data_IF_670298350956
#
_entry.id   IF_670298350956
#
_cell.length_a   1.000
_cell.length_b   1.000
_cell.length_c   1.000
_cell.angle_alpha   90.00
_cell.angle_beta   90.00
_cell.angle_gamma   90.00
#
_symmetry.space_group_name_H-M   'P 1'
#
loop_
_entity.id
_entity.type
_entity.pdbx_description
1 polymer ?
#
# COMPACT_ATOMS: atom_id res chain seq x y z
N UNK A 1 -2.90 9.55 19.71
CA UNK A 1 -1.78 9.15 19.27
C UNK A 1 -1.85 10.10 17.86
N UNK A 2 -2.27 10.14 17.39
CA UNK A 2 -2.71 11.20 16.02
C UNK A 2 -2.00 12.72 15.91
N UNK A 3 -2.22 13.14 17.43
CA UNK A 3 -1.67 14.82 17.81
C UNK A 3 -0.23 14.21 17.72
N UNK A 4 0.51 13.36 18.17
CA UNK A 4 1.96 13.00 17.94
C UNK A 4 2.89 12.72 16.71
N UNK A 5 1.89 12.40 16.26
CA UNK A 5 2.32 12.17 14.30
C UNK A 5 2.24 13.23 13.39
N UNK A 6 1.32 14.36 13.56
CA UNK A 6 1.00 15.50 12.64
C UNK A 6 2.46 16.46 12.60
N UNK A 7 3.38 16.70 13.84
CA UNK A 7 4.73 17.25 13.73
C UNK A 7 5.74 16.94 12.70
N UNK A 8 5.90 15.71 12.15
CA UNK A 8 6.35 14.64 11.39
C UNK A 8 5.79 14.73 9.60
N UNK A 9 4.69 15.04 9.74
CA UNK A 9 4.71 14.99 8.04
C UNK A 9 4.89 16.47 7.63
N UNK A 10 5.48 16.55 6.29
CA UNK A 10 5.59 17.84 5.72
C UNK A 10 4.21 18.43 5.24
N UNK A 11 4.26 19.68 4.96
CA UNK A 11 2.89 20.98 4.95
C UNK A 11 2.33 19.86 3.58
N UNK A 12 2.72 19.53 2.66
CA UNK A 12 2.19 18.84 1.46
C UNK A 12 1.48 17.44 1.58
N UNK A 13 2.16 16.63 2.69
CA UNK A 13 1.48 15.84 3.10
C UNK A 13 0.03 15.57 4.05
N UNK A 14 0.51 16.79 4.90
CA UNK A 14 -0.63 17.21 5.96
C UNK A 14 -2.13 18.04 5.10
N UNK A 15 -2.36 18.17 4.03
CA UNK A 15 -3.32 18.00 3.20
C UNK A 15 -4.06 16.73 2.62
N UNK A 16 -3.26 15.64 2.37
CA UNK A 16 -3.76 14.66 1.68
C UNK A 16 -3.79 13.58 2.73
N UNK A 17 -3.76 13.75 4.02
CA UNK A 17 -3.90 12.76 5.35
C UNK A 17 -5.24 13.41 6.11
N UNK A 18 -6.25 12.34 6.12
CA UNK A 18 -7.20 12.45 6.92
C UNK A 18 -7.13 11.62 8.14
N UNK A 19 -7.21 11.86 9.38
CA UNK A 19 -7.80 11.56 10.40
C UNK A 19 -8.73 11.60 10.62
N UNK A 20 -9.52 10.17 10.70
CA UNK A 20 -10.65 9.92 11.24
C UNK A 20 -10.84 8.46 12.34
N UNK A 21 -12.25 9.56 13.11
CA UNK A 21 -12.43 8.63 14.45
C UNK A 21 -13.85 8.17 14.34
N UNK A 22 -13.55 6.80 15.09
CA UNK A 22 -15.19 6.06 15.16
C UNK A 22 -16.23 7.06 15.80
N UNK A 23 -16.04 7.92 16.91
CA UNK A 23 -17.08 8.74 17.91
C UNK A 23 -17.52 10.05 16.98
N UNK A 24 -16.77 10.64 15.72
CA UNK A 24 -17.21 11.45 15.24
C UNK A 24 -17.94 11.16 13.84
N UNK A 25 -19.25 11.14 14.47
CA UNK A 25 -20.21 11.51 12.95
C UNK A 25 -19.65 12.01 11.81
N UNK A 26 -19.06 12.97 11.53
CA UNK A 26 -18.18 13.82 10.76
C UNK A 26 -17.14 12.13 9.83
N UNK A 27 -16.26 11.94 10.35
CA UNK A 27 -15.60 10.92 10.18
C UNK A 27 -16.35 9.40 9.57
N UNK A 28 -17.67 9.36 10.25
CA UNK A 28 -17.93 8.67 9.84
C UNK A 28 -18.51 8.93 8.14
N UNK A 29 -19.71 10.44 8.14
CA UNK A 29 -19.94 10.56 6.81
C UNK A 29 -18.79 10.49 5.56
N UNK A 30 -17.54 11.08 6.29
CA UNK A 30 -16.86 11.35 5.05
C UNK A 30 -15.84 9.83 4.66
N UNK A 31 -16.22 9.03 5.44
CA UNK A 31 -15.60 7.67 5.48
C UNK A 31 -16.93 6.96 3.93
N UNK A 32 -18.12 7.21 4.59
CA UNK A 32 -19.20 6.76 3.34
C UNK A 32 -19.36 7.34 2.47
N UNK A 33 -18.52 8.52 1.92
CA UNK A 33 -18.64 9.62 0.78
C UNK A 33 -17.32 9.10 0.14
N UNK A 34 -16.63 8.30 0.51
CA UNK A 34 -15.12 8.43 -0.18
C UNK A 34 -15.52 6.63 -0.64
N UNK A 35 -15.72 5.87 -0.06
CA UNK A 35 -15.28 4.34 0.12
C UNK A 35 -16.91 4.10 -0.48
N UNK A 36 -17.66 3.01 -0.84
CA UNK A 36 -18.37 1.90 -0.87
C UNK A 36 -18.14 0.64 0.57
N UNK A 37 -19.07 1.44 1.05
CA UNK A 37 -18.75 0.49 2.42
C UNK A 37 -19.28 -0.82 2.59
N UNK A 38 -19.83 -1.04 1.52
CA UNK A 38 -20.78 -2.91 1.02
C UNK A 38 -18.94 -3.51 0.54
N UNK A 39 -17.98 -2.82 0.03
CA UNK A 39 -17.02 -3.03 -0.40
C UNK A 39 -15.83 -3.10 0.13
N UNK A 40 -15.95 -2.59 1.83
CA UNK A 40 -15.09 -2.33 2.61
C UNK A 40 -14.74 -3.36 3.70
N UNK A 41 -13.61 -3.94 4.07
CA UNK A 41 -13.69 -5.21 4.57
C UNK A 41 -13.62 -4.16 6.76
N UNK A 42 -14.45 -5.01 6.90
CA UNK A 42 -15.25 -5.13 8.38
C UNK A 42 -13.81 -4.60 9.48
N UNK A 43 -12.91 -5.06 9.15
CA UNK A 43 -11.55 -4.81 10.30
C UNK A 43 -11.10 -3.32 9.62
N UNK A 44 -11.21 -2.81 8.90
CA UNK A 44 -11.03 -1.30 8.11
C UNK A 44 -12.23 -0.04 8.31
N UNK A 45 -13.31 -0.88 9.22
CA UNK A 45 -14.74 -0.18 9.32
C UNK A 45 -15.78 0.14 8.17
N UNK A 46 -15.57 -1.10 7.26
CA UNK A 46 -16.60 -1.10 6.69
C UNK A 46 -17.75 -1.74 7.06
N UNK A 47 -18.81 -2.12 5.93
CA UNK A 47 -19.99 -3.11 6.27
C UNK A 47 -20.19 -4.85 5.84
N UNK A 48 -18.83 -4.67 5.01
CA UNK A 48 -18.65 -6.72 4.06
C UNK A 48 -18.04 -7.43 5.92
N UNK A 49 -18.85 -8.10 5.92
CA UNK A 49 -19.12 -9.24 7.12
C UNK A 49 -18.15 -9.95 6.90
N UNK A 50 -17.07 -10.26 6.24
CA UNK A 50 -16.50 -11.19 5.63
C UNK A 50 -14.68 -11.04 6.57
N UNK A 51 -14.78 -11.65 7.47
CA UNK A 51 -13.38 -11.65 7.74
C UNK A 51 -12.09 -11.42 7.03
N UNK A 52 -11.09 -10.71 7.97
CA UNK A 52 -9.83 -10.43 6.81
C UNK A 52 -9.17 -11.68 7.09
N UNK A 53 -8.87 -12.10 5.48
CA UNK A 53 -7.57 -13.35 5.86
C UNK A 53 -6.84 -13.07 5.02
N UNK A 54 -5.21 -12.63 5.28
CA UNK A 54 -4.00 -12.38 5.19
C UNK A 54 -3.58 -12.79 3.59
N UNK A 55 -3.90 -13.96 3.67
CA UNK A 55 -3.60 -15.51 2.60
C UNK A 55 -4.55 -15.37 1.22
N UNK A 56 -5.77 -15.24 1.51
CA UNK A 56 -6.54 -14.66 0.64
C UNK A 56 -6.42 -13.48 0.13
N UNK A 57 -6.14 -12.19 0.66
CA UNK A 57 -5.82 -11.25 0.50
C UNK A 57 -4.32 -11.13 -0.46
N UNK A 58 -3.66 -11.67 -0.10
CA UNK A 58 -2.00 -11.73 -0.86
C UNK A 58 -2.49 -12.56 -2.04
N UNK A 59 -2.99 -13.25 -2.37
CA UNK A 59 -3.32 -14.15 -3.41
C UNK A 59 -4.32 -13.45 -4.36
N UNK A 60 -5.30 -12.19 -3.94
CA UNK A 60 -5.82 -11.64 -5.06
C UNK A 60 -5.14 -10.11 -5.25
N UNK A 61 -4.22 -9.79 -4.38
CA UNK A 61 -3.35 -8.76 -5.26
C UNK A 61 -2.03 -9.05 -6.16
N UNK A 62 -2.06 -10.74 -6.33
CA UNK A 62 -1.20 -11.06 -7.27
C UNK A 62 -1.74 -11.28 -8.15
N UNK A 63 -2.98 -11.72 -8.12
CA UNK A 63 -3.74 -12.22 -9.25
C UNK A 63 -4.04 -10.42 -10.07
N UNK A 64 -4.67 -9.19 -9.23
CA UNK A 64 -4.70 -8.57 -9.95
C UNK A 64 -3.31 -7.67 -10.75
N UNK A 65 -1.89 -7.60 -9.85
CA UNK A 65 -0.93 -7.04 -10.34
C UNK A 65 -0.90 -7.91 -11.75
N UNK A 66 -1.31 -9.02 -11.97
CA UNK A 66 -0.84 -10.37 -12.93
C UNK A 66 -1.56 -9.34 -14.39
N UNK A 67 -3.05 -9.18 -13.96
CA UNK A 67 -3.52 -9.01 -14.64
C UNK A 67 -3.89 -7.25 -15.61
N UNK A 68 -3.22 -6.03 -14.09
CA UNK A 68 -2.32 -4.72 -14.31
C UNK A 68 -1.69 -5.16 -15.63
N UNK A 69 -0.29 -5.45 -15.77
CA UNK A 69 0.79 -5.87 -15.87
C UNK A 69 0.33 -6.26 -17.54
N UNK A 70 -1.10 -6.91 -17.36
CA UNK A 70 -0.86 -7.67 -18.97
C UNK A 70 -1.80 -6.64 -19.60
N UNK A 71 -2.53 -5.61 -18.84
CA UNK A 71 -3.27 -4.85 -19.33
C UNK A 71 -2.70 -3.94 -20.22
N UNK A 72 -1.08 -3.22 -18.96
CA UNK A 72 -0.07 -2.16 -19.81
C UNK A 72 0.34 -2.98 -20.81
N UNK A 73 0.81 -4.23 -21.23
CA UNK A 73 1.79 -4.57 -21.85
C UNK A 73 0.83 -4.43 -23.21
N UNK A 74 -0.66 -4.72 -23.46
CA UNK A 74 -1.11 -4.50 -24.54
C UNK A 74 -1.40 -3.62 -25.77
N UNK A 75 -0.82 -2.02 -24.93
CA UNK A 75 -0.89 -0.92 -25.52
C UNK A 75 0.89 -0.91 -26.10
N UNK A 76 1.48 -1.29 -25.98
CA UNK A 76 3.14 -2.03 -26.36
C UNK A 76 3.09 -2.10 -28.07
N UNK A 77 2.16 -2.89 -28.49
CA UNK A 77 1.91 -3.64 -29.28
C UNK A 77 1.69 -2.60 -30.60
N UNK A 78 0.47 -2.03 -30.01
CA UNK A 78 0.16 -0.69 -31.57
C UNK A 78 0.66 0.72 -31.03
N UNK A 79 1.97 0.68 -31.32
CA UNK A 79 1.90 2.20 -31.59
C UNK A 79 1.83 2.58 -32.86
N UNK A 80 0.22 2.50 -33.08
CA UNK A 80 -0.27 3.73 -33.99
C UNK A 80 -1.40 4.81 -33.56
N UNK A 81 -0.25 5.56 -32.89
CA UNK A 81 -0.83 6.87 -32.59
C UNK A 81 -2.79 6.74 -32.65
N UNK A 82 -3.31 6.88 -31.13
CA UNK A 82 -4.35 7.10 -31.14
C UNK A 82 -3.85 7.62 -29.68
N UNK A 83 -4.07 9.00 -29.31
CA UNK A 83 -4.13 9.68 -27.48
C UNK A 83 -5.68 9.06 -27.55
N UNK A 84 -6.12 8.69 -26.53
CA UNK A 84 -7.21 8.62 -25.84
C UNK A 84 -7.64 10.53 -25.64
N UNK A 85 -8.73 10.89 -26.54
CA UNK A 85 -9.07 12.32 -26.05
C UNK A 85 -9.73 12.55 -24.83
N UNK A 86 -9.20 13.15 -24.34
CA UNK A 86 -9.60 13.96 -23.04
C UNK A 86 -10.64 15.17 -23.24
N UNK A 87 -11.58 15.33 -23.69
CA UNK A 87 -12.08 16.79 -24.23
C UNK A 87 -12.19 17.48 -22.56
N UNK A 88 -10.90 18.81 -22.78
CA UNK A 88 -11.00 20.07 -21.82
C UNK A 88 -9.58 20.16 -21.64
N UNK A 89 -9.25 21.22 -22.51
CA UNK A 89 -8.17 22.20 -22.27
C UNK A 89 -8.64 23.50 -21.57
N UNK A 90 -7.41 24.34 -21.09
CA UNK A 90 -5.99 24.09 -21.42
C UNK A 90 -5.42 24.87 -20.15
N UNK A 91 -3.91 24.33 -19.85
CA UNK A 91 -2.95 25.06 -19.44
C UNK A 91 -2.04 24.81 -18.53
N UNK A 92 -0.89 24.23 -19.01
CA UNK A 92 0.69 23.96 -17.99
C UNK A 92 1.65 23.02 -19.13
N UNK A 93 2.27 23.78 -19.48
CA UNK A 93 3.26 23.85 -20.51
C UNK A 93 4.24 23.27 -19.84
N UNK A 94 5.06 22.33 -20.62
CA UNK A 94 6.32 21.53 -20.52
C UNK A 94 7.11 22.50 -20.18
N UNK A 95 7.50 22.59 -19.21
CA UNK A 95 9.17 23.36 -19.15
C UNK A 95 10.39 21.87 -19.39
N UNK A 96 10.94 22.41 -20.79
CA UNK A 96 11.99 21.18 -20.74
C UNK A 96 12.71 21.72 -19.53
N UNK A 97 13.34 20.63 -18.94
CA UNK A 97 14.49 21.00 -18.38
C UNK A 97 15.58 19.55 -18.59
N UNK A 98 16.55 20.27 -19.56
CA UNK A 98 17.93 18.96 -19.74
C UNK A 98 18.71 19.48 -18.10
N UNK A 99 18.59 17.47 -17.74
CA UNK A 99 19.63 17.41 -16.86
C UNK A 99 20.46 16.61 -17.03
N UNK A 100 21.35 17.20 -17.22
CA UNK A 100 23.02 17.09 -17.18
C UNK A 100 23.41 16.08 -16.91
N UNK A 101 24.57 14.86 -17.95
CA UNK A 101 24.50 13.33 -17.43
C UNK A 101 25.99 14.13 -16.66
N UNK A 102 26.04 13.67 -15.45
CA UNK A 102 27.10 13.78 -14.66
C UNK A 102 27.68 12.45 -13.99
N UNK A 103 28.92 11.65 -15.24
CA UNK A 103 29.40 10.73 -14.44
C UNK A 103 30.37 10.44 -13.12
N UNK A 104 30.03 9.75 -12.20
CA UNK A 104 30.31 9.30 -11.13
C UNK A 104 30.99 7.58 -11.56
N UNK A 105 31.88 7.81 -11.48
CA UNK A 105 33.25 6.03 -11.54
C UNK A 105 33.22 6.45 -10.25
N UNK A 106 33.08 5.15 -9.44
CA UNK A 106 33.56 4.81 -8.49
C UNK A 106 33.92 3.82 -8.50
N UNK A 107 34.69 2.37 -8.99
CA UNK A 107 34.59 0.75 -8.50
C UNK A 107 34.98 0.81 -7.09
N UNK A 108 33.89 -0.06 -7.01
CA UNK A 108 34.13 -1.09 -5.00
C UNK A 108 33.58 -2.62 -5.60
N UNK A 109 34.47 -3.23 -5.15
CA UNK A 109 34.32 -4.81 -5.57
C UNK A 109 32.81 -5.44 -4.85
N UNK A 110 32.40 -6.54 -5.19
CA UNK A 110 31.27 -7.37 -5.04
C UNK A 110 31.71 -7.84 -4.49
N UNK A 111 31.10 -7.92 -2.62
CA UNK A 111 31.38 -9.03 -2.04
C UNK A 111 29.58 -10.05 -1.60
N UNK A 112 30.41 -11.64 -2.88
CA UNK A 112 29.21 -12.19 -3.34
C UNK A 112 28.45 -12.72 -1.80
N UNK A 113 27.29 -12.35 -1.20
CA UNK A 113 26.56 -13.42 -0.33
C UNK A 113 25.87 -14.58 -0.80
N UNK A 114 26.39 -15.28 -0.29
CA UNK A 114 25.95 -16.87 -0.40
C UNK A 114 24.95 -16.73 0.48
N UNK A 115 23.43 -17.00 -0.08
CA UNK A 115 22.27 -17.34 0.65
C UNK A 115 21.80 -18.52 1.04
N UNK A 116 22.28 -19.36 2.15
CA UNK A 116 21.78 -20.03 2.94
C UNK A 116 20.77 -20.11 3.53
N UNK A 117 19.51 -20.78 2.97
CA UNK A 117 17.95 -21.23 3.39
C UNK A 117 18.16 -21.78 4.34
N UNK A 118 17.82 -20.97 5.47
CA UNK A 118 17.71 -21.70 7.39
C UNK A 118 15.69 -21.09 7.18
N UNK A 119 15.27 -22.66 7.19
CA UNK A 119 13.92 -22.39 7.59
C UNK A 119 13.44 -21.93 9.72
N UNK A 120 12.89 -20.74 9.41
CA UNK A 120 12.46 -20.47 11.15
C UNK A 120 11.09 -21.65 10.90
N UNK A 121 11.60 -22.26 12.20
CA UNK A 121 10.42 -23.30 12.82
C UNK A 121 9.77 -22.03 14.56
N UNK A 122 8.58 -22.44 13.88
CA UNK A 122 7.52 -21.30 15.08
C UNK A 122 7.22 -22.77 15.70
N UNK A 123 7.93 -22.52 17.18
CA UNK A 123 7.51 -22.86 18.88
C UNK A 123 5.94 -22.65 18.97
N UNK A 124 4.65 -22.96 19.28
CA UNK A 124 3.67 -23.30 20.00
C UNK A 124 3.90 -23.37 21.36
N UNK A 125 3.41 -22.20 22.40
CA UNK A 125 3.64 -22.34 23.87
C UNK A 125 2.05 -22.31 24.04
N UNK A 126 1.59 -23.82 25.13
CA UNK A 126 0.70 -24.83 25.55
C UNK A 126 0.97 -24.17 27.06
N UNK A 127 0.39 -23.75 28.14
CA UNK A 127 0.39 -23.62 29.40
C UNK A 127 0.20 -24.86 30.55
N UNK A 128 0.94 -25.25 31.32
CA UNK A 128 1.26 -26.34 31.83
C UNK A 128 0.61 -25.89 33.36
N UNK A 129 -0.30 -26.60 34.12
CA UNK A 129 -0.89 -26.28 35.40
C UNK A 129 -0.71 -26.12 36.66
N UNK A 130 -0.71 -25.36 37.52
CA UNK A 130 0.10 -25.39 38.98
C UNK A 130 -1.07 -25.61 39.88
N UNK A 131 -0.67 -26.89 40.44
CA UNK A 131 -0.87 -27.33 41.44
C UNK A 131 -0.30 -27.47 42.85
N UNK A 132 -1.27 -26.63 43.77
CA UNK A 132 -1.56 -26.37 45.06
C UNK A 132 -1.03 -27.07 45.44
N UNK A 133 0.18 -27.12 47.13
CA UNK A 133 0.51 -28.26 47.75
C UNK A 133 0.22 -27.45 49.22
N UNK A 134 -0.73 -27.95 49.71
CA UNK A 134 -1.07 -27.62 51.91
C UNK A 134 -0.72 -28.87 51.88
N UNK A 135 0.10 -28.76 53.29
CA UNK A 135 0.23 -29.61 54.81
C UNK A 135 1.16 -28.64 55.23
#
# INVERSE_FOLDING_TARGET
>A
MVQLAKPFLDPKTVSKVQFMYSEDPNSKKMMEELFDMSLVESAFGGDDKADFDVNKYAERMREDDKKLSAFWKKDDSSASNAQPTVTADPSLEPTNSDSDSEVLDEKVEKPSLDVDEEELSIEETLPRTANVKAV
#
